data_IF_118213488892
#
_entry.id   IF_118213488892
#
_cell.length_a   1.000
_cell.length_b   1.000
_cell.length_c   1.000
_cell.angle_alpha   90.00
_cell.angle_beta   90.00
_cell.angle_gamma   90.00
#
_symmetry.space_group_name_H-M   'P 1'
#
loop_
_entity.id
_entity.type
_entity.pdbx_description
1 polymer ?
#
# COMPACT_ATOMS: atom_id res chain seq x y z
N UNK A 1 5.22 -7.25 9.44
CA UNK A 1 5.63 -6.43 8.61
C UNK A 1 6.72 -6.03 8.93
N UNK A 2 7.22 -6.19 7.61
CA UNK A 2 8.40 -5.84 6.64
C UNK A 2 9.06 -5.01 7.02
N UNK A 3 10.18 -5.18 7.56
CA UNK A 3 11.38 -3.59 7.72
C UNK A 3 11.93 -3.24 6.50
N UNK A 4 12.15 -1.93 6.10
CA UNK A 4 12.54 -1.38 4.82
C UNK A 4 14.17 -1.48 5.20
N UNK A 5 14.74 -1.28 6.26
CA UNK A 5 15.82 -1.34 6.85
C UNK A 5 16.61 -3.04 6.26
N UNK A 6 16.08 -4.12 5.91
CA UNK A 6 16.42 -5.15 5.32
C UNK A 6 16.29 -5.09 4.26
N UNK A 7 15.83 -4.17 3.69
CA UNK A 7 15.83 -4.23 2.09
C UNK A 7 16.73 -3.79 1.27
N UNK A 8 17.52 -4.04 -0.14
CA UNK A 8 18.44 -3.62 -0.70
C UNK A 8 18.20 -2.15 -1.05
N UNK A 9 19.38 -1.35 -0.79
CA UNK A 9 19.26 0.24 -1.47
C UNK A 9 19.58 -0.34 -2.77
N UNK A 10 18.94 0.61 -3.76
CA UNK A 10 19.55 0.77 -5.35
C UNK A 10 19.76 2.21 -5.73
N UNK A 11 20.97 2.13 -6.72
CA UNK A 11 22.26 3.47 -6.95
C UNK A 11 21.27 4.86 -7.23
N UNK A 12 19.84 4.77 -7.31
CA UNK A 12 19.44 6.75 -7.55
C UNK A 12 18.73 6.26 -6.06
N UNK A 13 19.01 7.34 -5.71
CA UNK A 13 18.50 7.97 -3.90
C UNK A 13 16.49 8.23 -4.08
N UNK A 14 15.99 8.68 -4.74
CA UNK A 14 14.93 8.82 -4.82
C UNK A 14 13.87 7.70 -4.74
N UNK A 15 14.51 6.58 -5.54
CA UNK A 15 13.45 5.25 -5.44
C UNK A 15 13.90 4.77 -3.83
N UNK A 16 14.78 4.66 -3.54
CA UNK A 16 15.20 4.59 -1.89
C UNK A 16 13.93 5.01 -0.68
N UNK A 17 13.99 6.35 -1.18
CA UNK A 17 13.04 7.23 -0.23
C UNK A 17 11.69 6.80 -0.65
N UNK A 18 11.28 6.47 -1.86
CA UNK A 18 9.90 6.23 -2.58
C UNK A 18 9.58 4.57 -1.94
N UNK A 19 10.33 4.03 -2.06
CA UNK A 19 10.26 2.57 -1.37
C UNK A 19 10.03 1.95 0.14
N UNK A 20 10.89 3.39 0.56
CA UNK A 20 10.92 3.14 2.18
C UNK A 20 9.20 3.70 2.24
N UNK A 21 8.89 5.16 1.44
CA UNK A 21 7.42 5.50 1.97
C UNK A 21 6.37 4.51 1.70
N UNK A 22 6.54 3.32 0.71
CA UNK A 22 5.41 2.44 0.09
C UNK A 22 5.24 1.03 1.31
N UNK A 23 6.59 1.03 1.51
CA UNK A 23 6.59 -0.13 2.60
C UNK A 23 5.95 0.66 4.42
N UNK A 24 6.31 2.02 4.61
CA UNK A 24 5.80 2.32 5.47
C UNK A 24 3.89 2.71 6.03
N UNK A 25 3.63 2.76 4.66
CA UNK A 25 2.27 3.38 3.77
C UNK A 25 1.70 1.63 3.81
N UNK A 26 2.10 0.65 3.47
CA UNK A 26 1.50 -0.95 3.75
C UNK A 26 1.70 -1.23 5.02
N UNK A 27 2.61 -0.97 6.05
CA UNK A 27 2.72 -1.44 7.22
C UNK A 27 1.54 -0.03 7.82
N UNK A 28 1.32 1.31 7.61
CA UNK A 28 0.39 1.71 8.32
C UNK A 28 -0.82 1.41 7.88
N UNK A 29 -1.28 1.24 6.65
CA UNK A 29 -2.77 0.19 5.99
C UNK A 29 -2.97 -0.99 7.00
N UNK A 30 -2.24 -1.87 7.13
CA UNK A 30 -2.28 -2.95 8.06
C UNK A 30 -2.25 -2.49 9.27
N UNK A 31 -1.89 -1.55 9.90
CA UNK A 31 -2.60 -1.33 11.37
C UNK A 31 -3.99 -0.83 11.05
N UNK A 32 -4.48 0.28 10.24
CA UNK A 32 -5.57 0.97 10.30
C UNK A 32 -6.58 -0.52 9.87
N UNK A 33 -6.07 -1.14 9.52
CA UNK A 33 -7.04 -2.56 8.74
C UNK A 33 -7.54 -2.94 10.17
N UNK A 34 -6.29 -3.84 11.07
CA UNK A 34 -6.69 -4.54 12.01
C UNK A 34 -7.20 -3.60 13.22
N UNK A 35 -6.96 -2.30 13.60
CA UNK A 35 -7.64 -1.45 13.92
C UNK A 35 -9.29 -1.46 13.75
N UNK A 36 -9.56 -1.48 12.46
CA UNK A 36 -10.90 -1.72 12.05
C UNK A 36 -11.68 -3.19 12.31
N UNK A 37 -10.99 -4.38 11.99
CA UNK A 37 -11.21 -5.51 12.35
C UNK A 37 -11.52 -5.77 13.63
N UNK A 38 -10.80 -5.35 14.55
CA UNK A 38 -10.96 -5.09 15.94
C UNK A 38 -12.28 -4.54 16.61
N UNK A 39 -12.61 -3.29 16.36
CA UNK A 39 -13.71 -2.61 16.29
C UNK A 39 -14.89 -3.42 16.09
N UNK A 40 -14.59 -4.11 14.98
CA UNK A 40 -16.20 -4.62 14.04
C UNK A 40 -17.11 -6.15 15.62
N UNK A 41 -15.43 -6.96 15.64
CA UNK A 41 -15.51 -7.82 15.97
C UNK A 41 -16.05 -7.68 17.99
N UNK A 42 -15.37 -6.62 18.30
CA UNK A 42 -16.35 -6.27 19.73
C UNK A 42 -17.69 -5.13 19.76
N UNK A 43 -18.15 -4.78 18.47
CA UNK A 43 -19.00 -4.45 18.64
C UNK A 43 -19.89 -5.05 17.93
N UNK A 44 -19.77 -6.09 17.68
CA UNK A 44 -20.56 -7.62 17.11
C UNK A 44 -20.87 -8.29 18.82
N UNK A 45 -19.85 -8.66 19.04
CA UNK A 45 -20.51 -8.92 21.28
C UNK A 45 -20.79 -8.45 21.98
N UNK A 46 -20.91 -6.80 22.04
CA UNK A 46 -21.47 -5.80 22.68
C UNK A 46 -23.16 -5.99 22.36
N UNK A 47 -23.27 -5.61 21.17
CA UNK A 47 -24.27 -5.67 20.98
C UNK A 47 -25.60 -6.84 21.02
N UNK A 48 -24.77 -8.45 20.83
CA UNK A 48 -25.34 -9.63 21.67
C UNK A 48 -25.76 -9.51 23.27
N UNK A 49 -24.74 -8.43 24.18
CA UNK A 49 -25.61 -8.54 25.50
C UNK A 49 -25.84 -7.04 25.87
N UNK A 50 -26.55 -6.00 25.34
CA UNK A 50 -27.09 -5.47 25.77
C UNK A 50 -28.69 -5.30 25.13
N UNK A 51 -29.37 -5.85 25.39
CA UNK A 51 -30.97 -6.20 25.43
C UNK A 51 -31.67 -5.28 26.60
N UNK A 52 -30.86 -4.14 27.26
CA UNK A 52 -31.91 -3.31 28.12
C UNK A 52 -30.77 -1.79 28.70
N UNK A 53 -31.69 -1.32 28.33
CA UNK A 53 -31.60 0.55 28.54
C UNK A 53 -30.24 1.12 28.32
N UNK A 54 -29.79 1.83 27.16
CA UNK A 54 -28.57 3.01 27.60
C UNK A 54 -28.02 3.63 26.17
N UNK A 55 -28.76 3.27 25.35
CA UNK A 55 -27.93 2.65 23.72
C UNK A 55 -27.37 4.27 23.02
N UNK A 56 -28.18 5.40 22.88
CA UNK A 56 -27.51 6.44 21.78
C UNK A 56 -26.39 6.85 22.15
N UNK A 57 -25.71 7.84 23.20
CA UNK A 57 -24.67 7.90 23.05
C UNK A 57 -23.56 7.14 22.25
N UNK A 58 -23.63 6.00 22.77
CA UNK A 58 -22.83 5.23 22.64
C UNK A 58 -22.57 4.47 20.84
N UNK A 59 -23.64 4.09 20.64
CA UNK A 59 -24.11 4.42 19.51
C UNK A 59 -23.74 5.05 18.74
N UNK A 60 -23.88 6.46 18.64
CA UNK A 60 -23.20 7.79 17.95
C UNK A 60 -21.68 8.26 18.25
N UNK A 61 -21.24 7.23 19.09
CA UNK A 61 -19.77 7.69 19.17
C UNK A 61 -18.85 6.38 18.21
N UNK A 62 -19.43 5.52 18.44
CA UNK A 62 -18.92 4.10 18.08
C UNK A 62 -19.19 4.35 16.12
N UNK A 63 -20.26 4.55 15.34
CA UNK A 63 -20.83 4.87 14.07
C UNK A 63 -19.27 6.20 14.03
N UNK A 64 -19.46 7.01 14.47
CA UNK A 64 -18.12 8.10 14.48
C UNK A 64 -17.02 7.67 14.21
N UNK A 65 -16.46 6.89 15.38
CA UNK A 65 -15.34 6.12 15.25
C UNK A 65 -15.14 4.97 14.08
N UNK A 66 -16.44 4.33 13.87
CA UNK A 66 -15.70 3.54 12.45
C UNK A 66 -16.01 4.37 11.23
N UNK A 67 -16.52 5.18 11.29
CA UNK A 67 -16.44 6.16 9.68
C UNK A 67 -14.96 6.68 9.58
N UNK A 68 -14.92 7.31 10.78
CA UNK A 68 -13.29 7.98 10.62
C UNK A 68 -12.04 6.78 10.28
N UNK A 69 -12.20 5.89 10.69
CA UNK A 69 -11.02 4.41 10.60
C UNK A 69 -10.74 4.27 8.84
N UNK A 70 -12.54 4.66 8.71
CA UNK A 70 -12.92 3.81 6.68
C UNK A 70 -12.46 5.22 6.18
N UNK A 71 -12.74 6.19 6.51
CA UNK A 71 -11.84 7.35 5.98
C UNK A 71 -10.40 7.61 5.98
N UNK A 72 -9.33 7.37 6.88
CA UNK A 72 -8.27 7.35 6.79
C UNK A 72 -8.09 5.83 6.19
N UNK A 73 -8.30 4.72 6.03
CA UNK A 73 -7.88 3.42 5.24
C UNK A 73 -8.13 4.29 3.78
N UNK A 74 -9.31 4.56 3.64
CA UNK A 74 -9.74 5.16 2.12
C UNK A 74 -8.76 5.85 1.49
N UNK A 75 -8.26 7.28 2.13
CA UNK A 75 -6.96 8.22 1.89
C UNK A 75 -5.75 7.51 1.84
N UNK A 76 -5.42 6.56 2.52
CA UNK A 76 -4.05 5.95 2.56
C UNK A 76 -4.03 5.08 1.59
N UNK A 77 -4.62 3.99 1.19
CA UNK A 77 -4.70 3.13 -0.20
C UNK A 77 -4.64 4.17 -1.43
N UNK A 78 -5.71 5.40 -1.52
CA UNK A 78 -5.45 6.14 -2.50
C UNK A 78 -3.89 7.21 -2.44
N UNK A 79 -3.66 7.30 -0.96
CA UNK A 79 -2.05 7.96 -0.84
C UNK A 79 -1.06 6.66 -1.68
N UNK A 80 -0.86 5.71 -1.58
CA UNK A 80 -0.24 4.17 -1.31
C UNK A 80 -0.12 4.18 -2.88
N UNK A 81 -1.51 4.36 -3.95
CA UNK A 81 -2.21 4.02 -5.36
C UNK A 81 -1.04 5.34 -5.86
N UNK A 82 -1.52 6.98 -5.44
CA UNK A 82 -0.80 7.28 -6.21
C UNK A 82 0.77 7.68 -6.43
N UNK A 83 1.37 7.61 -5.17
CA UNK A 83 2.63 7.24 -4.56
C UNK A 83 3.37 6.55 -5.97
N UNK A 84 2.96 5.16 -6.26
CA UNK A 84 3.26 4.26 -6.75
C UNK A 84 3.34 4.51 -8.13
N UNK A 85 2.38 5.05 -8.74
CA UNK A 85 1.93 5.22 -10.26
C UNK A 85 3.52 6.57 -10.19
N UNK A 86 3.37 7.75 -9.49
CA UNK A 86 3.82 8.67 -9.27
C UNK A 86 5.75 8.04 -9.72
N UNK A 87 6.03 7.03 -8.66
CA UNK A 87 7.57 6.63 -8.78
C UNK A 87 7.19 6.17 -10.14
N UNK A 88 6.53 4.86 -10.60
CA UNK A 88 7.10 4.38 -11.83
C UNK A 88 6.99 5.42 -12.83
N UNK A 89 6.04 6.24 -12.71
CA UNK A 89 6.49 7.17 -14.12
C UNK A 89 7.50 8.15 -13.86
N UNK A 90 8.15 8.44 -12.89
CA UNK A 90 9.71 8.91 -13.11
C UNK A 90 11.03 7.81 -13.22
N UNK A 91 10.97 6.43 -12.89
CA UNK A 91 11.64 5.51 -13.38
C UNK A 91 11.12 5.44 -14.97
N UNK A 92 10.15 5.52 -15.26
CA UNK A 92 10.10 4.83 -17.05
C UNK A 92 10.34 6.27 -17.60
N UNK A 93 10.40 7.49 -16.98
CA UNK A 93 11.10 8.66 -17.45
C UNK A 93 12.36 8.68 -18.18
N UNK A 94 13.26 8.16 -16.70
CA UNK A 94 14.36 7.91 -16.67
C UNK A 94 14.92 6.52 -17.34
N UNK A 95 14.38 5.42 -17.33
CA UNK A 95 14.45 4.40 -18.42
C UNK A 95 14.32 4.76 -20.15
N UNK A 96 13.58 5.78 -20.51
CA UNK A 96 13.29 6.40 -21.54
C UNK A 96 14.43 7.64 -21.98
N UNK A 97 14.91 8.44 -20.76
CA UNK A 97 15.87 9.34 -20.88
C UNK A 97 17.59 8.54 -21.45
N UNK A 98 17.83 7.78 -20.66
CA UNK A 98 18.89 6.92 -20.46
C UNK A 98 18.96 5.37 -21.56
N UNK A 99 17.52 5.19 -21.82
CA UNK A 99 18.04 3.92 -23.52
C UNK A 99 17.88 2.79 -22.17
N UNK A 100 17.03 2.16 -21.42
CA UNK A 100 17.26 1.06 -20.47
C UNK A 100 16.76 0.44 -21.47
N UNK A 101 17.40 -1.03 -21.64
CA UNK A 101 17.22 -2.03 -22.49
C UNK A 101 16.00 -2.80 -22.53
N UNK A 102 15.57 -3.05 -21.34
CA UNK A 102 14.60 -3.88 -20.82
C UNK A 102 13.25 -3.15 -20.57
N UNK A 103 13.33 -1.95 -20.94
CA UNK A 103 12.11 -0.49 -20.28
C UNK A 103 10.59 -1.27 -20.67
N UNK A 104 10.75 -2.12 -21.49
CA UNK A 104 9.25 -2.58 -21.96
C UNK A 104 8.66 -3.33 -21.05
N UNK A 105 9.56 -4.57 -20.46
CA UNK A 105 9.44 -5.85 -19.60
C UNK A 105 9.07 -5.13 -18.09
N UNK A 106 9.95 -4.11 -17.97
CA UNK A 106 10.19 -3.00 -16.63
C UNK A 106 8.24 -2.57 -16.77
N UNK A 107 7.94 -2.05 -17.48
CA UNK A 107 6.74 -0.80 -17.77
C UNK A 107 5.37 -2.27 -17.58
N UNK A 108 5.69 -2.94 -18.24
CA UNK A 108 4.88 -4.66 -18.24
C UNK A 108 4.17 -4.55 -16.72
N UNK A 109 5.47 -5.24 -15.64
CA UNK A 109 5.20 -5.09 -14.38
C UNK A 109 4.57 -4.10 -13.58
N UNK A 110 4.97 -3.31 -14.06
CA UNK A 110 4.84 -1.72 -13.30
C UNK A 110 2.69 -1.78 -13.88
N UNK A 111 2.43 -2.01 -14.77
CA UNK A 111 0.67 -1.85 -15.34
C UNK A 111 0.23 -3.13 -14.24
N UNK A 112 0.78 -4.22 -14.50
CA UNK A 112 0.16 -5.36 -14.06
C UNK A 112 -0.26 -5.38 -12.09
N UNK A 113 0.80 -4.42 -11.31
CA UNK A 113 0.72 -4.03 -10.18
C UNK A 113 -0.14 -3.12 -9.91
N UNK A 114 -0.24 -1.53 -11.05
CA UNK A 114 -1.06 -0.70 -10.83
C UNK A 114 -2.47 -1.02 -10.92
N UNK A 115 -2.48 -2.27 -11.89
CA UNK A 115 -3.93 -3.16 -11.87
C UNK A 115 -4.65 -3.72 -10.66
N UNK A 116 -3.89 -4.42 -10.13
CA UNK A 116 -3.56 -5.28 -8.88
C UNK A 116 -4.11 -4.02 -7.60
N UNK A 117 -3.92 -3.29 -7.87
CA UNK A 117 -3.76 -1.90 -6.57
C UNK A 117 -5.25 -1.35 -6.86
N UNK A 118 -5.23 -1.14 -8.03
CA UNK A 118 -6.77 -0.40 -8.45
C UNK A 118 -7.92 -1.08 -7.98
N UNK A 119 -7.71 -3.05 -8.42
CA UNK A 119 -8.56 -3.85 -8.06
C UNK A 119 -9.03 -3.89 -6.65
N UNK A 120 -7.80 -3.97 -5.64
CA UNK A 120 -7.57 -4.15 -4.42
C UNK A 120 -8.11 -2.71 -3.57
N UNK A 121 -8.04 -1.25 -4.11
CA UNK A 121 -9.11 -0.25 -3.66
C UNK A 121 -10.63 -0.39 -4.18
N UNK A 122 -10.60 -0.83 -5.26
CA UNK A 122 -12.18 -1.03 -5.95
C UNK A 122 -12.84 -2.35 -5.01
N UNK A 123 -11.88 -2.97 -4.14
CA UNK A 123 -13.07 -3.96 -3.24
C UNK A 123 -13.18 -3.32 -1.99
N UNK A 124 -12.59 -2.30 -1.52
CA UNK A 124 -12.75 -1.41 0.04
C UNK A 124 -13.67 -0.49 -0.37
N UNK A 125 -14.04 -0.25 -1.76
CA UNK A 125 -15.31 0.97 -2.39
C UNK A 125 -16.22 0.49 -2.19
N UNK A 126 -16.22 -0.98 -2.57
CA UNK A 126 -17.89 -1.75 -2.58
C UNK A 126 -18.29 -2.07 -1.18
N UNK A 127 -17.25 -2.87 -0.49
CA UNK A 127 -17.54 -3.33 0.56
C UNK A 127 -16.65 -3.52 1.69
N UNK A 128 -16.73 -2.42 2.63
CA UNK A 128 -16.01 -2.39 3.82
C UNK A 128 -16.54 -4.16 4.88
N UNK A 129 -16.82 -5.16 4.44
CA UNK A 129 -16.87 -6.35 5.38
C UNK A 129 -15.57 -6.76 5.75
N UNK A 130 -16.35 -7.50 6.82
CA UNK A 130 -14.61 -8.06 7.84
C UNK A 130 -13.75 -9.26 6.82
N UNK A 131 -14.91 -9.61 5.94
CA UNK A 131 -13.90 -10.76 4.87
C UNK A 131 -12.98 -9.71 4.05
N UNK A 132 -13.54 -8.02 3.62
CA UNK A 132 -12.76 -7.31 2.90
C UNK A 132 -11.70 -6.93 3.87
N UNK A 133 -11.86 -6.52 4.96
CA UNK A 133 -10.69 -5.83 5.95
C UNK A 133 -9.65 -7.34 5.85
N UNK A 134 -9.76 -8.67 5.95
CA UNK A 134 -9.34 -9.81 6.63
C UNK A 134 -7.97 -9.92 5.10
N UNK A 135 -8.29 -10.23 4.01
CA UNK A 135 -7.97 -9.67 2.90
C UNK A 135 -7.27 -9.06 2.35
N UNK A 136 -7.38 -7.48 2.43
CA UNK A 136 -6.80 -6.14 2.64
C UNK A 136 -5.49 -6.18 3.99
N UNK A 137 -6.10 -6.94 4.60
CA UNK A 137 -4.78 -7.14 6.06
C UNK A 137 -4.36 -7.93 5.54
N UNK A 138 -4.20 -9.03 4.88
CA UNK A 138 -3.03 -9.96 3.94
C UNK A 138 -2.68 -9.14 2.95
N UNK A 139 -3.29 -8.55 1.67
CA UNK A 139 -2.63 -7.52 0.82
C UNK A 139 -1.06 -6.99 1.49
N UNK A 140 -1.70 -5.90 2.58
CA UNK A 140 -0.92 -5.05 3.13
C UNK A 140 0.57 -5.42 3.89
N UNK A 141 0.42 -6.73 4.72
CA UNK A 141 0.95 -7.13 5.26
C UNK A 141 2.03 -8.24 4.66
N UNK A 142 1.75 -8.88 3.47
CA UNK A 142 2.39 -9.59 3.27
C UNK A 142 2.45 -9.67 1.20
N UNK A 143 1.21 -10.03 0.71
CA UNK A 143 1.41 -9.78 -1.19
C UNK A 143 2.04 -8.37 -1.50
N UNK A 144 1.85 -7.39 -1.05
CA UNK A 144 2.34 -6.30 -1.73
C UNK A 144 3.29 -6.08 -1.23
N UNK A 145 4.24 -5.95 0.09
CA UNK A 145 5.51 -5.70 0.42
C UNK A 145 6.37 -6.80 0.14
N UNK A 146 6.12 -7.68 -0.45
CA UNK A 146 6.72 -9.07 -0.64
C UNK A 146 6.97 -8.71 -2.40
N UNK A 147 5.74 -8.17 -3.12
CA UNK A 147 5.82 -8.00 -4.50
C UNK A 147 6.95 -6.91 -4.64
N UNK A 148 6.76 -6.28 -3.71
CA UNK A 148 7.94 -5.14 -3.99
C UNK A 148 9.41 -4.97 -3.52
N UNK A 149 9.14 -6.06 -2.50
CA UNK A 149 10.57 -6.12 -2.15
C UNK A 149 11.69 -7.06 -3.62
N UNK A 150 10.91 -8.01 -4.13
CA UNK A 150 10.74 -9.27 -5.45
C UNK A 150 11.41 -8.32 -6.58
N UNK A 151 10.36 -6.93 -6.69
CA UNK A 151 10.56 -6.17 -7.93
C UNK A 151 12.25 -4.94 -7.50
N UNK A 152 12.40 -4.56 -6.31
CA UNK A 152 13.46 -3.83 -5.91
C UNK A 152 14.63 -4.38 -6.24
N UNK A 153 14.80 -6.00 -5.74
CA UNK A 153 16.15 -6.81 -5.67
C UNK A 153 16.38 -7.51 -7.00
N UNK A 154 15.40 -7.35 -7.94
CA UNK A 154 15.37 -7.94 -9.25
C UNK A 154 15.61 -7.30 -10.42
N UNK A 155 14.45 -5.79 -10.51
CA UNK A 155 14.18 -4.93 -11.90
C UNK A 155 14.87 -3.87 -11.35
N UNK A 156 14.65 -2.83 -10.38
CA UNK A 156 15.04 -1.73 -10.33
C UNK A 156 16.58 -1.67 -9.95
N UNK A 157 16.98 -2.66 -9.29
CA UNK A 157 18.39 -3.34 -9.05
C UNK A 157 19.73 -2.71 -10.41
N UNK A 158 18.79 -3.72 -11.11
CA UNK A 158 19.08 -3.68 -12.45
C UNK A 158 18.94 -2.17 -13.44
N UNK A 159 18.12 -1.99 -13.32
CA UNK A 159 17.63 -0.60 -14.37
C UNK A 159 18.44 0.80 -13.76
N UNK A 160 18.30 1.36 -11.97
CA UNK A 160 19.24 1.94 -11.23
C UNK A 160 20.57 1.96 -11.72
N UNK A 161 21.15 0.23 -11.60
CA UNK A 161 22.58 0.24 -11.56
C UNK A 161 22.91 0.44 -13.11
N UNK A 162 22.19 0.27 -14.10
CA UNK A 162 22.44 0.78 -15.63
C UNK A 162 21.89 2.26 -15.53
N UNK A 163 21.12 3.17 -15.33
CA UNK A 163 20.91 4.66 -15.05
C UNK A 163 22.14 5.31 -14.66
N UNK A 164 22.56 4.79 -13.47
CA UNK A 164 23.59 5.46 -13.10
C UNK A 164 25.15 5.55 -13.82
N UNK A 165 25.20 4.20 -14.25
CA UNK A 165 26.56 4.40 -15.53
C UNK A 165 26.32 4.56 -16.52
N UNK A 166 25.25 5.28 -16.58
CA UNK A 166 24.83 6.50 -18.19
C UNK A 166 24.78 7.77 -17.64
N UNK A 167 25.15 8.12 -16.63
CA UNK A 167 25.26 9.12 -15.85
C UNK A 167 24.00 9.76 -15.27
N UNK A 168 22.80 9.48 -14.98
CA UNK A 168 22.13 9.48 -14.15
C UNK A 168 22.16 9.98 -12.76
N UNK A 169 22.08 11.17 -12.16
CA UNK A 169 22.86 11.37 -10.98
C UNK A 169 21.29 11.28 -10.38
N UNK A 170 21.23 10.74 -9.01
CA UNK A 170 20.10 10.72 -7.74
C UNK A 170 20.18 12.35 -7.38
N UNK A 171 19.23 13.02 -7.27
CA UNK A 171 18.97 14.35 -6.91
C UNK A 171 18.07 13.89 -5.44
#
# INVERSE_FOLDING_TARGET
MIDFECTPQVALEFMNREHRKAFDDANALKRLLDSALALRLFGASESQALDEFGDEIETEMEIKTSQLDSDEIEQLMQTLLSDTVRHFELEEESMEEYGFPARGEHSEEHRRVLQWMKDEHSLWSRDCSIETINHLSIYAADRFPKWLLNHIVTMDTVMASYIHRHGGTSL
#
